data_IF_339035130120
#
_entry.id   IF_339035130120
#
_cell.length_a   1.000
_cell.length_b   1.000
_cell.length_c   1.000
_cell.angle_alpha   90.00
_cell.angle_beta   90.00
_cell.angle_gamma   90.00
#
_symmetry.space_group_name_H-M   'P 1'
#
loop_
_entity.id
_entity.type
_entity.pdbx_description
1 polymer ?
#
# COMPACT_ATOMS: atom_id res chain seq x y z
N UNK A 1 -26.79 -9.19 4.47
CA UNK A 1 -25.89 -8.20 4.20
C UNK A 1 -25.04 -8.78 4.59
N UNK A 2 -23.52 -9.33 3.13
CA UNK A 2 -22.75 -9.18 3.77
C UNK A 2 -21.43 -7.88 4.28
N UNK A 3 -21.46 -7.93 5.53
CA UNK A 3 -20.32 -6.87 5.88
C UNK A 3 -19.00 -7.75 5.22
N UNK A 4 -18.36 -6.60 4.69
CA UNK A 4 -17.07 -6.88 3.89
C UNK A 4 -16.22 -7.15 4.92
N UNK A 5 -15.79 -8.36 5.16
CA UNK A 5 -14.62 -8.79 6.18
C UNK A 5 -13.18 -8.03 5.70
N UNK A 6 -13.31 -7.33 7.43
CA UNK A 6 -12.24 -6.46 6.50
C UNK A 6 -10.97 -6.91 6.69
N UNK A 7 -10.35 -6.84 5.48
CA UNK A 7 -8.53 -7.42 5.88
C UNK A 7 -7.84 -7.14 6.51
N UNK A 8 -7.45 -7.56 7.65
CA UNK A 8 -6.75 -7.03 8.58
C UNK A 8 -5.25 -7.50 7.94
N UNK A 9 -4.60 -6.53 7.57
CA UNK A 9 -2.98 -6.35 7.28
C UNK A 9 -2.00 -5.72 8.18
N UNK A 10 -2.62 -5.52 9.37
CA UNK A 10 -2.11 -4.42 10.08
C UNK A 10 -0.16 -5.30 10.31
N UNK A 11 0.30 -4.42 10.30
CA UNK A 11 2.02 -4.98 10.20
C UNK A 11 2.07 -5.85 9.24
N UNK A 12 1.61 -6.13 8.25
CA UNK A 12 2.00 -7.65 7.33
C UNK A 12 3.10 -7.21 6.95
N UNK A 13 3.83 -8.59 6.69
CA UNK A 13 5.38 -8.32 5.51
C UNK A 13 4.62 -8.44 4.37
N UNK A 14 4.24 -7.74 3.40
CA UNK A 14 4.13 -7.59 2.08
C UNK A 14 4.91 -7.34 0.99
N UNK A 15 6.76 -7.81 1.45
CA UNK A 15 7.66 -7.20 1.03
C UNK A 15 7.61 -8.36 -0.48
N UNK A 16 7.91 -7.69 -2.04
CA UNK A 16 7.91 -8.65 -2.96
C UNK A 16 6.15 -8.68 -3.26
N UNK A 17 5.41 -8.58 -2.64
CA UNK A 17 4.41 -9.28 -2.69
C UNK A 17 3.36 -8.71 -4.23
N UNK A 18 2.94 -10.34 -5.22
CA UNK A 18 2.34 -9.48 -5.97
C UNK A 18 0.85 -9.28 -5.66
N UNK A 19 0.33 -7.60 -5.47
CA UNK A 19 -0.98 -7.37 -5.53
C UNK A 19 -1.88 -6.74 -6.68
N UNK A 20 -1.15 -6.91 -7.99
CA UNK A 20 -1.94 -6.36 -8.93
C UNK A 20 -3.25 -6.76 -9.24
N UNK A 21 -4.06 -5.79 -8.94
CA UNK A 21 -5.90 -5.87 -9.25
C UNK A 21 -6.06 -6.72 -7.84
N UNK A 22 -5.46 -6.43 -6.90
CA UNK A 22 -6.51 -6.87 -5.44
C UNK A 22 -6.88 -5.81 -5.33
N UNK A 23 -8.81 -6.51 -4.62
CA UNK A 23 -9.25 -6.23 -3.77
C UNK A 23 -8.85 -5.85 -2.53
N UNK A 24 -8.39 -4.52 -2.20
CA UNK A 24 -8.16 -3.95 -0.94
C UNK A 24 -9.74 -3.21 0.13
N UNK A 25 -10.47 -3.61 -0.31
CA UNK A 25 -11.80 -2.94 -0.08
C UNK A 25 -11.72 -2.95 1.97
N UNK A 26 -11.77 -2.07 2.73
CA UNK A 26 -11.40 -2.17 3.87
C UNK A 26 -10.15 -2.82 4.47
N UNK A 27 -9.32 -2.93 3.64
CA UNK A 27 -8.20 -3.61 4.16
C UNK A 27 -6.96 -2.82 5.17
N UNK A 28 -6.53 -2.99 6.42
CA UNK A 28 -5.86 -2.27 7.22
C UNK A 28 -4.53 -2.57 7.02
N UNK A 29 -3.62 -1.49 6.35
CA UNK A 29 -2.32 -1.55 5.78
C UNK A 29 -1.62 -0.79 6.84
N UNK A 30 -2.35 -0.04 8.12
CA UNK A 30 -1.18 0.16 9.41
C UNK A 30 0.06 -0.19 9.08
N UNK A 31 1.67 0.37 9.26
CA UNK A 31 2.31 -0.44 9.36
C UNK A 31 2.85 -1.73 8.53
N UNK A 32 2.54 -1.82 7.96
CA UNK A 32 2.89 -2.82 6.52
C UNK A 32 3.94 -2.67 5.53
N UNK A 33 4.48 -3.40 5.45
CA UNK A 33 5.63 -3.14 4.45
C UNK A 33 5.64 -3.82 3.29
N UNK A 34 5.31 -2.82 2.40
CA UNK A 34 4.85 -3.37 0.81
C UNK A 34 6.39 -2.24 0.01
N UNK A 35 7.77 -2.74 0.53
CA UNK A 35 9.01 -2.66 -0.50
C UNK A 35 8.67 -3.61 -1.38
N UNK A 36 8.73 -3.56 -2.43
CA UNK A 36 8.86 -3.79 -4.19
C UNK A 36 7.67 -4.27 -4.22
N UNK A 37 6.82 -4.23 -3.41
CA UNK A 37 5.50 -5.04 -3.30
C UNK A 37 4.53 -4.31 -4.85
N UNK A 38 4.00 -4.72 -5.64
CA UNK A 38 3.10 -4.59 -7.22
C UNK A 38 1.73 -4.47 -6.85
N UNK A 39 1.20 -3.11 -6.43
CA UNK A 39 0.01 -2.62 -6.20
C UNK A 39 -0.62 -2.20 -7.79
N UNK A 40 0.11 -2.15 -8.99
CA UNK A 40 -0.73 -2.38 -9.93
C UNK A 40 -2.29 -2.24 -10.38
N UNK A 41 -3.02 -1.59 -10.90
CA UNK A 41 -4.62 -1.71 -10.55
C UNK A 41 -5.10 -2.64 -9.44
N UNK A 42 -4.59 -2.41 -8.62
CA UNK A 42 -5.11 -2.91 -7.26
C UNK A 42 -6.05 -1.28 -6.91
N UNK A 43 -7.18 -2.33 -6.38
CA UNK A 43 -8.98 -1.75 -6.34
C UNK A 43 -8.99 -1.39 -4.74
N UNK A 44 -9.46 -0.32 -4.65
CA UNK A 44 -9.61 1.19 -3.10
C UNK A 44 -8.82 1.16 -2.80
N UNK A 45 -7.85 1.31 -3.31
CA UNK A 45 -6.75 2.21 -2.71
C UNK A 45 -6.48 3.68 -2.95
N UNK A 46 -6.29 3.96 -1.49
CA UNK A 46 -6.30 5.41 -1.60
C UNK A 46 -5.33 5.90 -0.47
N UNK A 47 -5.03 7.45 -0.43
CA UNK A 47 -3.58 7.94 0.07
C UNK A 47 -3.43 7.79 1.48
N UNK A 48 -4.93 7.34 2.52
CA UNK A 48 -4.88 7.26 3.67
C UNK A 48 -4.27 6.19 3.67
N UNK A 49 -5.18 4.70 3.86
CA UNK A 49 -4.04 3.33 4.26
C UNK A 49 -2.53 3.55 3.71
N UNK A 50 -2.21 4.05 2.48
CA UNK A 50 -0.91 4.07 2.05
C UNK A 50 -0.05 5.20 2.99
N UNK A 51 -0.11 6.31 3.36
CA UNK A 51 0.33 7.19 4.48
C UNK A 51 0.82 6.38 5.38
N UNK A 52 -0.14 5.15 5.95
CA UNK A 52 0.15 4.57 7.50
C UNK A 52 1.17 3.16 7.16
N UNK A 53 1.59 2.72 5.70
CA UNK A 53 2.32 1.92 5.84
C UNK A 53 3.82 1.76 6.11
N UNK A 54 4.73 1.48 6.23
CA UNK A 54 5.94 1.18 6.95
C UNK A 54 6.91 2.05 5.96
N UNK A 55 6.44 1.32 4.82
CA UNK A 55 8.01 1.83 3.52
C UNK A 55 6.84 1.02 1.97
N UNK A 56 6.90 1.90 1.08
CA UNK A 56 6.89 2.06 -0.46
C UNK A 56 8.07 2.16 -1.50
N UNK A 57 9.34 1.35 -0.63
CA UNK A 57 10.66 0.92 -1.46
C UNK A 57 10.42 0.58 -2.35
N UNK A 58 10.78 0.88 -3.38
CA UNK A 58 10.15 0.24 -4.92
C UNK A 58 9.04 -0.41 -5.13
N UNK A 59 8.22 -0.48 -4.17
CA UNK A 59 6.69 -0.38 -4.82
C UNK A 59 5.87 0.30 -5.85
N UNK A 60 5.45 -0.95 -6.67
CA UNK A 60 5.02 -0.56 -8.27
C UNK A 60 3.51 0.23 -7.69
N UNK A 61 3.28 1.93 -8.41
CA UNK A 61 2.28 2.26 -8.21
C UNK A 61 1.78 3.13 -9.42
N UNK A 62 0.12 3.22 -9.37
CA UNK A 62 0.15 4.07 -10.75
C UNK A 62 0.52 5.32 -10.54
N UNK A 63 1.42 5.93 -11.62
CA UNK A 63 1.71 7.27 -11.64
C UNK A 63 1.06 8.04 -11.29
N UNK A 64 0.17 8.22 -10.60
CA UNK A 64 -0.92 9.44 -9.88
C UNK A 64 -0.57 9.25 -8.46
N UNK A 65 -1.10 8.08 -7.77
CA UNK A 65 -0.78 7.84 -6.79
C UNK A 65 0.34 8.57 -6.31
N UNK A 66 1.56 7.54 -7.08
CA UNK A 66 2.94 7.62 -6.94
C UNK A 66 2.74 9.22 -6.83
N UNK A 67 2.79 10.11 -7.52
CA UNK A 67 3.29 11.58 -7.63
C UNK A 67 2.93 12.11 -5.97
N UNK A 68 1.42 11.81 -6.33
CA UNK A 68 1.10 12.18 -4.67
C UNK A 68 1.28 11.94 -3.15
N UNK A 69 2.01 10.92 -3.30
CA UNK A 69 2.79 9.90 -2.60
C UNK A 69 4.11 10.65 -2.05
N UNK A 70 4.74 10.82 -3.28
CA UNK A 70 6.06 11.47 -3.04
C UNK A 70 5.73 12.87 -2.60
N UNK A 71 5.04 13.94 -3.02
CA UNK A 71 4.72 15.05 -2.74
C UNK A 71 4.31 14.73 -1.12
N UNK A 72 3.25 13.95 -0.59
CA UNK A 72 2.71 14.30 0.63
C UNK A 72 3.96 13.45 1.73
N UNK A 73 4.14 12.34 1.75
CA UNK A 73 4.70 11.44 2.34
C UNK A 73 6.28 10.46 1.68
N UNK A 74 7.22 11.48 1.28
CA UNK A 74 8.37 11.04 0.36
C UNK A 74 9.33 10.64 1.29
N UNK A 75 8.98 10.44 2.51
CA UNK A 75 10.11 9.37 3.27
C UNK A 75 9.75 7.89 3.52
N UNK A 76 8.03 7.49 2.44
CA UNK A 76 7.86 6.06 2.67
C UNK A 76 8.55 5.55 1.24
N UNK A 77 9.20 6.28 0.47
CA UNK A 77 10.36 5.64 -0.73
C UNK A 77 11.46 5.70 -0.56
N UNK A 78 11.96 6.08 0.39
CA UNK A 78 13.37 5.81 1.48
C UNK A 78 13.95 4.58 1.83
N UNK A 79 14.94 3.86 1.62
CA UNK A 79 15.65 2.68 1.87
C UNK A 79 15.53 3.16 4.00
N UNK A 80 15.14 2.14 4.38
CA UNK A 80 14.94 2.18 5.72
C UNK A 80 16.09 2.14 5.96
N UNK A 81 16.89 2.45 6.76
CA UNK A 81 18.17 2.08 7.09
C UNK A 81 18.80 1.14 8.35
#
# INVERSE_FOLDING_TARGET
MDIPERKDLLGANLQGADLIEANLEGANLEGANLEGANLEGAQHLSLDPLSTVKTLHNAKLDNELLITLKKKCPALFKVSD
#
